data_IF_608252429248
#
_entry.id   IF_608252429248
#
_cell.length_a   1.000
_cell.length_b   1.000
_cell.length_c   1.000
_cell.angle_alpha   90.00
_cell.angle_beta   90.00
_cell.angle_gamma   90.00
#
_symmetry.space_group_name_H-M   'P 1'
#
loop_
_entity.id
_entity.type
_entity.pdbx_description
1 polymer ?
#
# COMPACT_ATOMS: atom_id res chain seq x y z
N UNK A 1 38.37 -9.86 11.91
CA UNK A 1 37.28 -8.87 12.02
C UNK A 1 35.99 -8.86 12.21
N UNK A 2 35.10 -9.90 10.64
CA UNK A 2 33.93 -10.29 10.43
C UNK A 2 33.38 -11.16 12.11
N UNK A 3 34.19 -11.78 12.52
CA UNK A 3 33.92 -12.56 13.77
C UNK A 3 33.32 -11.68 15.12
N UNK A 4 33.93 -10.34 15.26
CA UNK A 4 33.60 -9.82 16.01
C UNK A 4 32.67 -8.80 15.89
N UNK A 5 32.22 -7.98 14.60
CA UNK A 5 30.91 -7.22 14.17
C UNK A 5 29.85 -8.51 14.21
N UNK A 6 29.91 -9.49 14.39
CA UNK A 6 28.78 -10.31 14.61
C UNK A 6 28.17 -10.80 15.68
N UNK A 7 29.58 -10.35 16.77
CA UNK A 7 29.69 -10.90 18.48
C UNK A 7 29.16 -9.73 18.63
N UNK A 8 29.04 -8.48 18.23
CA UNK A 8 28.78 -6.88 19.05
C UNK A 8 27.01 -6.92 18.36
N UNK A 9 26.75 -7.35 17.37
CA UNK A 9 25.68 -7.42 16.42
C UNK A 9 24.67 -8.43 17.83
N UNK A 10 24.93 -9.89 18.11
CA UNK A 10 24.52 -9.96 18.94
C UNK A 10 23.96 -10.25 19.97
N UNK A 11 24.98 -9.33 20.60
CA UNK A 11 24.86 -8.57 22.32
C UNK A 11 24.21 -7.54 22.60
N UNK A 12 24.47 -6.95 21.29
CA UNK A 12 23.37 -5.70 21.37
C UNK A 12 21.92 -6.32 21.16
N UNK A 13 21.73 -7.21 20.04
CA UNK A 13 20.27 -7.60 20.25
C UNK A 13 19.60 -8.25 21.35
N UNK A 14 20.57 -8.63 21.95
CA UNK A 14 20.12 -9.64 23.35
C UNK A 14 20.13 -8.48 23.96
N UNK A 15 20.73 -7.82 24.59
CA UNK A 15 20.66 -6.78 25.04
C UNK A 15 19.38 -5.84 25.34
N UNK A 16 19.12 -4.99 23.82
CA UNK A 16 17.84 -4.42 23.70
C UNK A 16 16.38 -5.91 24.00
N UNK A 17 16.64 -6.85 23.66
CA UNK A 17 15.11 -8.17 24.31
C UNK A 17 15.22 -8.30 25.57
N UNK A 18 16.48 -8.60 26.08
CA UNK A 18 16.50 -8.72 28.00
C UNK A 18 16.15 -7.22 28.71
N UNK A 19 15.53 -5.66 28.09
CA UNK A 19 15.56 -4.78 28.68
C UNK A 19 14.04 -4.69 28.16
N UNK A 20 13.29 -5.18 27.62
CA UNK A 20 12.10 -5.29 27.23
C UNK A 20 11.42 -4.08 26.35
N UNK A 21 12.29 -3.19 25.91
CA UNK A 21 12.12 -2.80 24.64
C UNK A 21 11.62 -2.48 22.75
N UNK A 22 11.38 -4.25 22.74
CA UNK A 22 10.83 -4.44 21.79
C UNK A 22 9.27 -4.74 22.24
N UNK A 23 9.64 -5.01 23.44
CA UNK A 23 7.61 -5.39 23.72
C UNK A 23 7.22 -4.15 23.95
N UNK A 24 7.76 -2.86 24.08
CA UNK A 24 6.82 -1.57 24.40
C UNK A 24 6.40 -0.75 23.56
N UNK A 25 7.11 -1.12 22.23
CA UNK A 25 6.73 -0.62 21.05
C UNK A 25 5.40 -0.86 20.14
N UNK A 26 4.64 -1.93 20.72
CA UNK A 26 3.61 -2.89 20.25
C UNK A 26 2.78 -2.13 21.08
N UNK A 27 2.35 -1.81 22.80
CA UNK A 27 2.07 -1.43 22.97
C UNK A 27 1.31 0.14 23.26
N UNK A 28 1.90 1.11 23.29
CA UNK A 28 1.54 2.66 23.25
C UNK A 28 2.52 3.09 22.45
N UNK A 29 1.51 4.15 21.26
CA UNK A 29 2.37 4.90 20.32
C UNK A 29 2.85 6.48 20.85
N UNK A 30 3.07 6.65 22.15
CA UNK A 30 3.46 8.09 22.39
C UNK A 30 4.81 8.33 23.28
N UNK A 31 6.10 7.80 22.41
CA UNK A 31 7.30 8.19 22.56
C UNK A 31 8.28 8.48 21.57
N UNK A 32 8.12 9.60 21.45
CA UNK A 32 8.95 10.31 19.80
C UNK A 32 10.99 10.01 20.09
N UNK A 33 11.12 9.88 21.39
CA UNK A 33 12.45 9.81 21.60
C UNK A 33 12.99 8.56 21.72
N UNK A 34 11.95 7.62 21.78
CA UNK A 34 12.15 6.01 21.78
C UNK A 34 12.75 5.46 19.70
N UNK A 35 11.54 6.21 19.40
CA UNK A 35 12.02 6.27 18.00
C UNK A 35 13.41 6.58 16.96
N UNK A 36 13.64 7.93 17.82
CA UNK A 36 14.77 8.39 17.41
C UNK A 36 15.88 7.53 18.12
N UNK A 37 16.35 7.36 18.81
CA UNK A 37 17.27 6.17 19.37
C UNK A 37 17.29 5.47 18.87
N UNK A 38 16.04 4.34 18.55
CA UNK A 38 16.52 3.54 17.44
C UNK A 38 17.40 3.30 15.93
N UNK A 39 16.55 4.52 15.42
CA UNK A 39 16.72 4.84 13.83
C UNK A 39 18.58 5.37 14.19
N UNK A 40 19.09 6.01 15.31
CA UNK A 40 20.51 6.41 15.32
C UNK A 40 21.15 5.06 15.63
N UNK A 41 20.84 3.97 16.40
CA UNK A 41 21.46 2.67 16.30
C UNK A 41 21.67 2.17 14.99
N UNK A 42 20.21 1.74 14.25
CA UNK A 42 20.76 0.75 13.14
C UNK A 42 20.98 2.29 11.89
N UNK A 43 21.08 3.38 11.96
CA UNK A 43 22.22 4.27 11.25
C UNK A 43 23.50 3.66 11.27
N UNK A 44 24.05 3.38 12.86
CA UNK A 44 25.27 3.03 13.31
C UNK A 44 25.72 1.84 12.86
N UNK A 45 24.71 0.40 12.86
CA UNK A 45 25.22 -0.86 12.56
C UNK A 45 25.34 -0.52 10.96
N UNK A 46 24.48 0.08 10.05
CA UNK A 46 24.86 0.42 8.69
C UNK A 46 26.09 1.01 8.07
N UNK A 47 26.74 2.15 9.20
CA UNK A 47 27.81 2.73 9.15
C UNK A 47 29.15 1.69 9.36
N UNK A 48 29.25 0.94 10.30
CA UNK A 48 29.87 -0.06 10.31
C UNK A 48 29.93 -1.18 9.01
N UNK A 49 28.64 -1.66 8.76
CA UNK A 49 28.61 -2.61 7.65
C UNK A 49 28.68 -2.15 6.12
N UNK A 50 29.16 -0.08 6.21
CA UNK A 50 29.20 -0.14 4.59
C UNK A 50 30.94 0.18 4.47
N UNK A 51 31.68 0.87 5.73
CA UNK A 51 32.90 0.71 5.92
C UNK A 51 33.80 -0.39 5.96
N UNK A 52 33.01 -1.51 6.71
CA UNK A 52 34.13 -2.77 7.02
C UNK A 52 34.18 -3.46 5.59
N UNK A 53 33.49 -3.00 4.52
CA UNK A 53 33.84 -3.61 3.08
C UNK A 53 34.88 -2.72 2.69
N UNK A 54 35.48 -1.76 2.51
CA UNK A 54 36.96 -1.23 2.21
C UNK A 54 37.56 -1.28 2.84
N UNK A 55 38.03 -1.76 3.73
CA UNK A 55 39.45 -1.71 4.62
C UNK A 55 41.10 -2.92 3.95
N UNK A 56 41.39 -2.35 3.06
CA UNK A 56 42.63 -3.81 3.15
C UNK A 56 43.86 -4.15 4.38
N UNK A 57 43.79 -5.30 4.85
CA UNK A 57 44.80 -5.53 5.96
C UNK A 57 45.27 -4.62 7.14
N UNK A 58 45.94 -3.89 5.99
CA UNK A 58 47.13 -3.09 6.60
C UNK A 58 46.74 -1.42 7.71
N UNK A 59 45.84 -1.51 7.74
CA UNK A 59 45.71 0.02 7.90
C UNK A 59 44.41 -0.39 9.32
N UNK A 60 44.58 -1.29 10.28
CA UNK A 60 43.76 -1.38 11.38
C UNK A 60 44.13 -0.16 12.20
N UNK A 61 44.03 0.66 12.53
CA UNK A 61 43.76 1.34 14.24
C UNK A 61 43.35 0.41 15.25
N UNK A 62 43.98 0.22 16.41
CA UNK A 62 43.64 -0.36 17.95
C UNK A 62 42.24 -0.42 18.42
N UNK A 63 41.66 -1.10 18.74
CA UNK A 63 39.95 -1.84 18.71
C UNK A 63 39.88 -0.89 20.27
N UNK A 64 40.31 -0.24 20.60
CA UNK A 64 40.94 0.21 22.33
C UNK A 64 39.68 1.80 22.06
N UNK A 65 39.96 2.87 20.97
CA UNK A 65 39.35 3.72 21.05
C UNK A 65 37.50 4.08 20.95
N UNK A 66 37.04 2.71 20.35
CA UNK A 66 35.80 2.82 20.16
C UNK A 66 34.67 2.88 20.89
N UNK A 67 35.25 1.87 22.34
CA UNK A 67 34.61 1.79 24.00
C UNK A 67 34.48 3.38 23.94
N UNK A 68 35.06 4.06 23.91
CA UNK A 68 34.97 5.80 25.24
C UNK A 68 33.85 6.23 24.72
N UNK A 69 33.23 6.61 23.44
CA UNK A 69 32.32 7.48 22.84
C UNK A 69 30.66 6.86 22.99
N UNK A 70 30.79 5.82 23.62
CA UNK A 70 29.21 5.58 23.82
C UNK A 70 28.60 5.67 25.79
N UNK A 71 28.58 6.90 25.94
CA UNK A 71 28.13 7.69 27.09
C UNK A 71 26.37 7.46 26.79
N UNK A 72 25.26 6.92 26.76
CA UNK A 72 24.21 7.09 27.28
C UNK A 72 23.82 6.91 28.47
N UNK A 73 23.48 7.90 29.25
CA UNK A 73 23.03 8.29 30.28
C UNK A 73 21.52 6.97 30.61
N UNK A 74 21.58 6.09 31.64
CA UNK A 74 20.63 5.37 31.90
C UNK A 74 19.75 6.04 33.65
N UNK A 75 18.90 7.32 33.27
CA UNK A 75 18.06 7.53 33.88
C UNK A 75 17.14 7.75 33.53
N UNK A 76 15.92 6.25 34.30
CA UNK A 76 14.70 6.69 34.56
C UNK A 76 14.22 5.62 35.48
N UNK A 77 14.20 5.76 36.71
CA UNK A 77 13.79 4.98 37.56
C UNK A 77 12.71 4.57 37.87
N UNK A 78 12.11 2.77 37.43
CA UNK A 78 10.82 2.89 37.26
C UNK A 78 9.96 3.16 39.34
N UNK A 79 9.30 3.54 39.00
CA UNK A 79 7.73 3.17 39.91
C UNK A 79 6.34 2.90 39.31
N UNK A 80 6.71 2.07 39.35
CA UNK A 80 5.09 1.34 38.84
C UNK A 80 4.32 1.05 39.99
N UNK A 81 3.18 1.99 39.87
CA UNK A 81 2.21 1.62 41.07
C UNK A 81 1.57 0.24 40.91
N UNK A 82 1.23 -0.85 41.48
CA UNK A 82 0.18 -1.57 41.27
C UNK A 82 -1.07 -1.44 41.40
N UNK A 83 -1.51 -2.27 40.13
CA UNK A 83 -2.62 -2.26 39.74
C UNK A 83 -3.41 -3.35 39.24
N UNK A 84 -4.09 -4.29 40.03
CA UNK A 84 -4.56 -5.75 39.75
C UNK A 84 -5.11 -5.56 38.69
N UNK A 85 -5.09 -6.24 37.71
CA UNK A 85 -5.90 -6.97 36.58
C UNK A 85 -7.19 -7.84 37.03
N UNK A 86 -8.55 -7.42 36.30
CA UNK A 86 -9.81 -8.50 36.67
C UNK A 86 -9.17 -9.54 35.72
N UNK A 87 -9.37 -10.67 36.45
CA UNK A 87 -10.09 -11.79 35.83
C UNK A 87 -10.71 -11.76 34.28
N UNK A 88 -10.81 -12.60 33.66
CA UNK A 88 -11.88 -12.83 32.62
C UNK A 88 -12.98 -13.97 32.89
N UNK A 89 -14.20 -13.06 32.12
CA UNK A 89 -15.67 -13.62 32.15
C UNK A 89 -16.03 -14.81 31.75
N UNK A 90 -16.55 -15.54 32.35
CA UNK A 90 -17.10 -16.76 31.63
C UNK A 90 -18.47 -16.36 30.13
N UNK A 91 -18.07 -17.75 29.32
CA UNK A 91 -18.83 -17.61 28.07
C UNK A 91 -20.07 -17.88 28.10
N UNK A 92 -20.95 -17.21 27.66
CA UNK A 92 -22.35 -17.51 27.21
C UNK A 92 -22.89 -19.02 26.36
N UNK A 93 -24.06 -19.73 26.86
CA UNK A 93 -24.84 -21.13 26.77
C UNK A 93 -25.50 -20.48 25.21
N UNK A 94 -25.21 -21.78 24.34
CA UNK A 94 -25.92 -21.80 23.15
C UNK A 94 -27.45 -21.39 22.97
N UNK A 95 -28.00 -20.79 22.30
CA UNK A 95 -29.41 -20.97 21.83
C UNK A 95 -29.86 -22.08 20.74
N UNK A 96 -30.65 -22.62 21.46
CA UNK A 96 -31.62 -23.68 20.90
C UNK A 96 -32.22 -23.28 19.40
N UNK A 97 -31.84 -23.88 18.41
CA UNK A 97 -32.43 -24.42 17.31
C UNK A 97 -34.28 -24.48 17.23
N UNK A 98 -34.82 -23.77 16.09
CA UNK A 98 -35.89 -24.29 15.89
C UNK A 98 -36.33 -24.58 13.92
N UNK A 99 -36.75 -25.65 13.62
CA UNK A 99 -36.58 -26.15 12.77
C UNK A 99 -38.17 -25.87 12.22
N UNK A 100 -38.07 -25.89 10.49
CA UNK A 100 -39.30 -25.82 9.68
C UNK A 100 -40.87 -25.22 9.79
N UNK A 101 -41.13 -24.65 9.00
CA UNK A 101 -42.12 -24.92 8.37
C UNK A 101 -42.18 -24.08 6.76
N UNK A 102 -42.43 -24.58 5.45
CA UNK A 102 -42.54 -23.58 4.35
C UNK A 102 -43.84 -23.98 4.46
N UNK A 103 -44.90 -22.44 3.65
CA UNK A 103 -46.15 -22.38 3.67
C UNK A 103 -45.67 -21.42 2.22
N UNK A 104 -46.15 -22.66 1.15
CA UNK A 104 -46.43 -22.18 -0.04
C UNK A 104 -48.34 -21.63 -0.02
N UNK A 105 -48.44 -20.21 -0.18
CA UNK A 105 -49.63 -19.81 -0.86
C UNK A 105 -49.80 -19.10 -1.81
N UNK A 106 -50.02 -19.28 -2.88
CA UNK A 106 -50.91 -18.92 -4.00
C UNK A 106 -50.94 -17.26 -5.06
N UNK A 107 -50.38 -17.07 -5.86
CA UNK A 107 -50.62 -15.77 -6.45
C UNK A 107 -51.89 -16.04 -6.53
N UNK A 108 -53.00 -15.03 -6.76
CA UNK A 108 -54.10 -14.23 -7.22
C UNK A 108 -53.79 -13.20 -7.91
N UNK A 109 -54.30 -13.37 -9.65
CA UNK A 109 -54.16 -12.14 -10.30
C UNK A 109 -55.81 -11.54 -10.26
N UNK A 110 -55.76 -9.76 -10.93
CA UNK A 110 -56.41 -9.28 -11.65
C UNK A 110 -56.29 -7.99 -11.54
N UNK A 111 -55.77 -7.18 -12.00
CA UNK A 111 -56.29 -6.89 -13.28
C UNK A 111 -57.98 -6.38 -13.00
N UNK A 112 -57.69 -4.89 -12.98
CA UNK A 112 -58.49 -3.41 -13.92
C UNK A 112 -58.76 -2.24 -13.46
N UNK A 113 -58.32 -1.35 -14.36
CA UNK A 113 -58.56 0.41 -13.61
C UNK A 113 -60.20 0.27 -14.46
N UNK A 114 -60.61 1.54 -13.93
CA UNK A 114 -60.57 2.43 -15.26
C UNK A 114 -60.93 4.09 -14.47
N UNK A 115 -60.64 4.98 -15.27
CA UNK A 115 -60.58 6.29 -14.74
C UNK A 115 -61.81 7.18 -14.56
N UNK A 116 -62.02 8.28 -14.06
CA UNK A 116 -63.03 8.82 -14.65
C UNK A 116 -62.22 10.73 -13.78
N UNK A 117 -62.62 11.65 -14.81
CA UNK A 117 -62.63 12.88 -14.70
C UNK A 117 -63.64 13.44 -13.83
N UNK A 118 -63.02 14.67 -13.17
CA UNK A 118 -63.99 15.97 -12.59
C UNK A 118 -62.74 17.14 -12.71
N UNK A 119 -63.10 18.11 -13.27
CA UNK A 119 -62.43 19.45 -13.53
C UNK A 119 -62.65 20.74 -11.83
N UNK A 120 -61.48 21.49 -11.57
CA UNK A 120 -61.90 22.46 -11.24
C UNK A 120 -62.31 23.21 -10.07
N UNK A 121 -61.91 23.65 -9.37
CA UNK A 121 -62.08 25.51 -9.32
C UNK A 121 -61.26 26.10 -8.33
N UNK A 122 -60.56 27.57 -8.73
CA UNK A 122 -59.78 28.56 -8.23
C UNK A 122 -60.32 29.27 -6.69
N UNK A 123 -59.27 29.85 -6.09
CA UNK A 123 -59.67 30.79 -5.24
C UNK A 123 -58.47 30.95 -4.61
N UNK A 124 -57.66 32.19 -4.70
CA UNK A 124 -57.34 33.27 -4.38
C UNK A 124 -56.31 33.24 -3.25
N UNK A 125 -55.49 34.15 -2.14
CA UNK A 125 -55.03 35.22 -2.63
C UNK A 125 -53.87 35.48 -2.31
N UNK A 126 -53.23 36.37 -2.52
CA UNK A 126 -52.26 37.94 -2.28
C UNK A 126 -51.37 37.11 -0.87
N UNK A 127 -49.63 37.33 -1.19
CA UNK A 127 -48.79 38.44 -0.69
C UNK A 127 -48.60 38.09 1.37
N UNK A 128 -46.86 37.72 1.09
CA UNK A 128 -46.95 38.59 2.67
C UNK A 128 -44.88 38.15 3.11
N UNK A 129 -44.19 39.74 3.21
CA UNK A 129 -42.82 39.97 2.79
C UNK A 129 -42.67 39.11 4.12
N UNK A 130 -40.92 38.44 4.05
CA UNK A 130 -40.03 38.96 4.83
C UNK A 130 -38.56 38.86 4.34
N UNK A 131 -37.64 39.54 4.93
CA UNK A 131 -36.63 39.54 4.92
C UNK A 131 -35.73 38.44 5.81
N UNK A 132 -34.69 37.68 5.47
CA UNK A 132 -33.77 36.90 6.22
C UNK A 132 -32.81 36.58 6.02
N UNK A 133 -31.71 36.66 6.19
CA UNK A 133 -30.23 36.48 5.73
C UNK A 133 -29.77 34.91 5.41
N UNK A 134 -29.29 34.93 4.30
CA UNK A 134 -28.68 33.81 3.96
C UNK A 134 -27.44 33.94 3.55
N UNK A 135 -26.22 34.04 4.97
CA UNK A 135 -25.16 33.32 4.75
C UNK A 135 -25.01 32.17 3.75
N UNK A 136 -24.98 32.46 2.54
CA UNK A 136 -24.96 30.93 1.60
C UNK A 136 -23.39 30.61 1.88
N UNK A 137 -23.12 30.14 2.85
CA UNK A 137 -22.45 28.99 2.99
C UNK A 137 -22.07 28.49 1.60
N UNK A 138 -21.50 29.43 0.95
CA UNK A 138 -21.22 28.16 -0.59
C UNK A 138 -20.09 27.93 0.03
N UNK A 139 -20.68 26.92 0.36
CA UNK A 139 -19.83 25.28 0.39
C UNK A 139 -19.13 25.13 -0.82
N UNK A 140 -17.74 25.64 -0.85
CA UNK A 140 -16.63 25.68 -1.80
C UNK A 140 -17.01 23.97 -2.12
N UNK A 141 -17.36 23.64 -3.11
CA UNK A 141 -17.39 22.12 -3.60
C UNK A 141 -15.58 21.76 -3.76
N UNK A 142 -15.36 21.27 -2.74
CA UNK A 142 -14.01 21.24 -2.72
C UNK A 142 -13.81 20.18 -3.60
N UNK A 143 -13.43 20.30 -4.99
CA UNK A 143 -13.42 19.59 -5.99
C UNK A 143 -12.52 18.31 -5.67
N UNK A 144 -13.28 17.07 -5.47
CA UNK A 144 -12.47 16.15 -4.73
C UNK A 144 -11.52 15.57 -5.54
N UNK A 145 -10.02 15.68 -5.21
CA UNK A 145 -8.59 15.27 -6.31
C UNK A 145 -9.19 13.78 -5.78
N UNK A 146 -8.75 13.31 -7.18
CA UNK A 146 -9.23 11.75 -7.12
C UNK A 146 -7.15 11.60 -7.48
N UNK A 147 -6.95 10.42 -7.36
CA UNK A 147 -5.39 9.39 -6.65
C UNK A 147 -5.88 8.70 -7.81
N UNK A 148 -4.84 8.02 -8.56
CA UNK A 148 -4.64 7.06 -9.38
C UNK A 148 -3.56 6.10 -8.93
N UNK A 149 -3.67 4.87 -8.48
CA UNK A 149 -2.58 3.71 -7.98
C UNK A 149 -3.03 2.66 -9.64
N UNK A 150 -1.39 2.58 -10.19
CA UNK A 150 -1.63 1.74 -11.16
C UNK A 150 -0.30 0.11 -10.26
N UNK A 151 -0.80 -0.91 -10.08
CA UNK A 151 -0.39 -1.42 -9.42
C UNK A 151 -0.19 -2.86 -11.20
N UNK A 152 0.95 -2.93 -11.34
CA UNK A 152 1.86 -3.46 -12.14
C UNK A 152 2.39 -4.56 -11.67
N UNK A 153 2.05 -6.26 -11.90
CA UNK A 153 3.48 -7.12 -11.98
C UNK A 153 3.91 -7.19 -13.31
N UNK A 154 5.37 -7.64 -12.64
CA UNK A 154 6.19 -7.43 -14.20
C UNK A 154 5.79 -8.57 -14.71
N UNK A 155 6.70 -8.11 -16.29
CA UNK A 155 6.22 -8.83 -17.34
C UNK A 155 6.89 -10.41 -17.60
N UNK A 156 6.61 -11.52 -18.21
CA UNK A 156 6.85 -12.81 -18.37
C UNK A 156 8.56 -12.87 -18.21
N UNK A 157 9.31 -13.56 -17.04
CA UNK A 157 10.82 -13.95 -17.09
C UNK A 157 11.34 -14.97 -17.72
N UNK A 158 12.26 -15.12 -17.82
CA UNK A 158 12.95 -16.27 -18.58
C UNK A 158 13.38 -17.00 -17.87
N UNK A 159 13.65 -18.30 -18.07
CA UNK A 159 13.73 -19.67 -17.17
C UNK A 159 15.19 -20.54 -17.79
N UNK A 160 15.37 -19.81 -19.16
CA UNK A 160 16.56 -20.58 -19.84
C UNK A 160 17.70 -20.67 -19.35
N UNK A 161 17.96 -19.88 -18.38
CA UNK A 161 19.43 -19.79 -17.68
C UNK A 161 19.69 -20.74 -15.98
N UNK A 162 19.66 -21.60 -15.82
CA UNK A 162 19.43 -21.92 -14.49
C UNK A 162 20.22 -21.54 -13.34
N UNK A 163 21.41 -21.20 -14.34
CA UNK A 163 22.65 -20.70 -13.02
C UNK A 163 22.07 -19.40 -12.47
N UNK A 164 21.51 -18.81 -12.77
CA UNK A 164 21.01 -17.14 -12.55
C UNK A 164 20.25 -17.22 -11.34
N UNK A 165 20.94 -16.34 -10.40
CA UNK A 165 19.43 -15.79 -9.08
C UNK A 165 18.90 -15.37 -9.80
N UNK A 166 17.55 -15.93 -8.46
CA UNK A 166 16.26 -15.36 -9.63
C UNK A 166 15.80 -14.05 -9.79
N UNK A 167 16.39 -13.01 -8.62
CA UNK A 167 16.74 -11.48 -8.84
C UNK A 167 17.17 -11.33 -10.00
N UNK A 168 18.01 -12.18 -10.43
CA UNK A 168 18.76 -11.48 -11.71
C UNK A 168 18.44 -12.27 -13.24
N UNK A 169 17.06 -12.52 -12.87
CA UNK A 169 16.68 -13.07 -14.16
C UNK A 169 16.06 -12.37 -15.13
N UNK A 170 16.17 -12.11 -16.52
CA UNK A 170 16.10 -11.35 -17.51
C UNK A 170 14.20 -11.56 -17.64
N UNK A 171 14.05 -11.19 -18.78
CA UNK A 171 12.25 -11.14 -19.43
C UNK A 171 12.88 -12.41 -20.64
N UNK A 172 11.44 -13.29 -20.62
CA UNK A 172 11.40 -13.68 -21.87
C UNK A 172 10.98 -13.12 -23.25
N UNK A 173 11.09 -13.22 -24.61
CA UNK A 173 10.98 -12.86 -25.61
C UNK A 173 9.39 -11.85 -25.76
N UNK A 174 8.64 -13.03 -25.03
CA UNK A 174 7.23 -12.54 -25.12
C UNK A 174 6.73 -11.94 -24.04
N UNK A 175 7.76 -11.71 -22.85
CA UNK A 175 7.13 -10.76 -22.15
C UNK A 175 7.82 -9.23 -22.00
N UNK A 176 8.72 -9.49 -23.01
CA UNK A 176 9.65 -7.94 -24.11
C UNK A 176 8.32 -7.47 -24.85
N UNK A 177 7.67 -8.41 -25.74
CA UNK A 177 6.40 -8.19 -25.88
C UNK A 177 4.71 -7.61 -25.03
N UNK A 178 4.95 -8.25 -24.63
CA UNK A 178 3.89 -7.91 -23.54
C UNK A 178 4.23 -6.69 -22.67
N UNK A 179 5.25 -6.46 -22.18
CA UNK A 179 6.13 -4.69 -22.27
C UNK A 179 5.68 -3.68 -23.02
N UNK A 180 5.73 -3.97 -23.83
CA UNK A 180 5.40 -2.77 -25.31
C UNK A 180 3.90 -2.57 -25.17
N UNK A 181 3.43 -3.66 -25.39
CA UNK A 181 2.43 -3.80 -25.80
C UNK A 181 1.12 -3.21 -24.48
N UNK A 182 1.57 -3.34 -23.29
CA UNK A 182 0.74 -2.61 -22.02
C UNK A 182 1.06 -1.31 -22.25
N UNK A 183 2.64 -1.05 -22.33
CA UNK A 183 2.78 0.17 -22.10
C UNK A 183 1.80 1.35 -23.17
N UNK A 184 1.97 0.59 -24.47
CA UNK A 184 0.74 1.38 -25.11
C UNK A 184 -0.58 1.49 -24.98
N UNK A 185 -1.14 0.58 -24.56
CA UNK A 185 -2.69 0.45 -23.89
C UNK A 185 -2.21 1.24 -22.63
N UNK A 186 -1.80 1.90 -21.64
CA UNK A 186 -1.25 3.01 -20.85
C UNK A 186 -1.47 3.81 -21.29
N UNK A 187 -1.19 4.33 -22.33
CA UNK A 187 -0.49 5.62 -23.09
C UNK A 187 -2.38 5.76 -23.53
N UNK A 188 -2.59 5.12 -24.49
CA UNK A 188 -4.10 5.45 -25.08
C UNK A 188 -5.06 5.26 -23.62
N UNK A 189 -5.18 5.06 -22.61
CA UNK A 189 -5.91 5.02 -21.71
C UNK A 189 -5.62 6.05 -20.81
N UNK A 190 -4.68 7.09 -20.83
CA UNK A 190 -4.14 8.55 -20.36
C UNK A 190 -3.67 8.24 -18.93
N UNK A 191 -3.26 6.54 -18.67
CA UNK A 191 -2.58 5.79 -17.51
C UNK A 191 -1.17 6.37 -17.64
N UNK A 192 -0.73 6.89 -17.49
CA UNK A 192 0.93 7.39 -17.50
C UNK A 192 0.58 7.85 -16.30
N UNK A 193 2.03 6.86 -15.62
CA UNK A 193 2.20 8.00 -13.92
C UNK A 193 3.49 9.10 -14.03
N UNK A 194 2.87 9.75 -12.62
CA UNK A 194 3.72 10.55 -12.65
C UNK A 194 5.01 10.17 -11.32
N UNK A 195 4.92 9.14 -10.90
CA UNK A 195 6.07 8.55 -10.06
C UNK A 195 5.93 6.68 -10.18
N UNK A 196 6.97 6.28 -10.37
CA UNK A 196 7.22 4.62 -10.59
C UNK A 196 7.95 4.24 -9.54
N UNK A 197 7.47 3.81 -8.76
CA UNK A 197 8.39 2.36 -7.82
C UNK A 197 8.19 1.13 -7.87
N UNK A 198 9.42 1.05 -8.07
CA UNK A 198 9.35 -0.34 -8.86
C UNK A 198 10.47 -1.27 -7.82
N UNK A 199 9.93 -2.84 -7.79
CA UNK A 199 10.92 -3.59 -7.49
C UNK A 199 12.19 -3.24 -8.36
N UNK A 200 13.53 -4.15 -7.43
CA UNK A 200 14.90 -3.38 -8.25
C UNK A 200 15.35 -5.04 -9.14
N UNK A 201 14.52 -6.13 -8.97
CA UNK A 201 15.02 -7.06 -9.78
C UNK A 201 14.83 -6.57 -11.39
N UNK A 202 16.28 -7.79 -11.80
CA UNK A 202 16.39 -7.23 -13.13
C UNK A 202 15.03 -7.55 -13.99
N UNK A 203 14.15 -8.37 -13.89
CA UNK A 203 12.54 -8.23 -14.87
C UNK A 203 11.79 -7.17 -14.74
N UNK A 204 11.90 -6.49 -13.44
CA UNK A 204 10.96 -5.25 -13.60
C UNK A 204 11.38 -3.81 -13.99
N UNK A 205 13.26 -3.89 -14.07
CA UNK A 205 14.07 -3.26 -14.16
C UNK A 205 14.12 -3.21 -16.25
N UNK A 206 13.61 -4.35 -16.67
CA UNK A 206 13.57 -3.97 -17.87
C UNK A 206 12.60 -4.32 -18.65
N UNK A 207 11.21 -4.64 -17.66
CA UNK A 207 10.03 -4.54 -18.00
C UNK A 207 9.56 -2.89 -18.11
N UNK A 208 10.01 -1.96 -17.33
CA UNK A 208 10.18 -0.52 -17.02
C UNK A 208 10.61 0.29 -18.51
N UNK A 209 12.39 -0.36 -18.44
CA UNK A 209 12.60 0.13 -19.86
C UNK A 209 12.37 -0.34 -20.76
N UNK A 210 11.74 -1.00 -21.42
CA UNK A 210 10.94 -1.74 -22.16
C UNK A 210 9.70 -0.49 -22.82
N UNK A 211 8.75 -0.47 -21.39
CA UNK A 211 7.64 0.36 -21.40
C UNK A 211 7.78 1.98 -22.20
N UNK A 212 9.13 2.28 -21.22
CA UNK A 212 9.83 3.96 -21.62
C UNK A 212 10.20 3.98 -22.82
N UNK A 213 10.63 3.03 -23.19
CA UNK A 213 11.37 2.65 -24.66
C UNK A 213 10.06 3.21 -25.95
N UNK A 214 8.91 2.45 -25.51
CA UNK A 214 7.58 2.04 -26.16
C UNK A 214 6.91 3.57 -26.50
N UNK A 215 7.27 4.36 -25.06
CA UNK A 215 6.46 5.27 -24.49
C UNK A 215 7.16 6.30 -24.19
N UNK A 216 7.51 7.53 -24.88
CA UNK A 216 8.53 8.43 -24.42
C UNK A 216 7.95 9.12 -22.87
N UNK A 217 6.25 9.11 -22.79
CA UNK A 217 6.11 10.20 -21.82
C UNK A 217 6.03 8.94 -20.50
N UNK A 218 6.66 7.70 -20.54
CA UNK A 218 7.04 7.16 -18.93
C UNK A 218 8.46 7.79 -18.78
N UNK A 219 8.69 8.59 -19.69
CA UNK A 219 10.67 9.10 -19.15
C UNK A 219 10.26 9.90 -17.98
N UNK A 220 8.87 10.85 -18.22
CA UNK A 220 8.96 12.14 -17.32
C UNK A 220 8.57 11.55 -15.71
N UNK A 221 8.11 10.58 -15.43
CA UNK A 221 8.16 9.64 -14.23
C UNK A 221 9.16 9.80 -13.23
N UNK A 222 9.05 10.22 -12.35
CA UNK A 222 10.18 10.29 -11.06
C UNK A 222 10.16 8.71 -10.97
N UNK A 223 11.07 8.17 -10.87
CA UNK A 223 11.78 6.50 -10.73
C UNK A 223 12.72 5.89 -9.63
N UNK A 224 12.32 5.39 -8.45
CA UNK A 224 12.46 4.96 -7.60
C UNK A 224 12.56 3.15 -7.34
N UNK A 225 14.11 2.63 -7.46
CA UNK A 225 13.71 1.07 -7.28
C UNK A 225 13.98 1.10 -5.59
N UNK A 226 12.96 0.25 -4.79
CA UNK A 226 12.83 -0.69 -3.66
C UNK A 226 13.34 -1.86 -3.55
N UNK A 227 14.20 -2.21 -2.78
CA UNK A 227 14.76 -3.69 -2.97
C UNK A 227 13.72 -4.69 -2.01
N UNK A 228 13.12 -4.00 -1.05
CA UNK A 228 11.77 -4.52 -0.25
C UNK A 228 11.02 -5.17 -1.09
N UNK A 229 10.43 -4.14 -2.67
CA UNK A 229 9.85 -4.81 -3.16
C UNK A 229 9.30 -6.32 -3.55
N UNK A 230 10.89 -6.94 -3.76
CA UNK A 230 10.86 -7.94 -4.15
C UNK A 230 10.62 -9.11 -2.93
N UNK A 231 11.15 -8.57 -1.99
CA UNK A 231 10.73 -9.49 -0.72
C UNK A 231 9.68 -9.75 0.13
N UNK A 232 8.90 -8.19 -0.20
CA UNK A 232 7.94 -8.16 0.61
C UNK A 232 6.27 -8.99 0.02
N UNK A 233 6.59 -8.80 -1.11
CA UNK A 233 5.83 -9.88 -2.47
C UNK A 233 5.58 -11.52 -1.99
N UNK A 234 6.48 -11.93 -1.48
CA UNK A 234 6.72 -13.09 -0.98
C UNK A 234 5.76 -13.44 0.74
N UNK A 235 5.55 -12.39 1.32
CA UNK A 235 4.97 -11.86 2.61
C UNK A 235 3.62 -12.29 2.83
N UNK A 236 2.74 -12.95 3.11
CA UNK A 236 1.20 -12.78 3.06
C UNK A 236 0.66 -11.71 3.34
N UNK A 237 -0.28 -10.48 3.13
CA UNK A 237 -0.90 -10.04 3.79
C UNK A 237 -0.30 -8.69 4.59
N UNK A 238 1.44 -8.78 3.92
CA UNK A 238 1.99 -7.55 4.20
C UNK A 238 2.16 -6.35 2.99
N UNK A 239 1.90 -6.66 1.74
CA UNK A 239 2.25 -6.24 0.75
C UNK A 239 1.24 -4.51 0.77
N UNK A 240 0.22 -4.35 1.05
CA UNK A 240 -0.64 -4.02 0.75
C UNK A 240 0.05 -2.28 1.68
N UNK A 241 0.39 -2.90 3.19
CA UNK A 241 0.29 -1.76 4.15
C UNK A 241 2.45 -1.16 3.61
N UNK A 242 3.01 -1.54 2.75
CA UNK A 242 4.30 -1.61 2.78
C UNK A 242 3.91 -0.73 1.34
N UNK A 243 3.11 -0.85 0.66
CA UNK A 243 3.25 -0.13 -0.51
C UNK A 243 2.49 1.49 0.04
N UNK A 244 1.66 1.19 0.91
CA UNK A 244 0.98 2.70 1.02
C UNK A 244 2.08 3.52 1.71
N UNK A 245 3.36 2.72 2.95
CA UNK A 245 4.37 3.03 3.65
C UNK A 245 4.92 4.42 2.16
N UNK A 246 5.43 3.37 1.25
CA UNK A 246 6.29 3.35 -0.27
C UNK A 246 5.58 4.96 -0.76
N UNK A 247 4.60 4.73 -0.80
CA UNK A 247 4.25 5.52 -1.27
C UNK A 247 3.80 6.90 -1.30
N UNK A 248 3.18 6.75 0.42
CA UNK A 248 3.37 7.92 1.49
C UNK A 248 4.60 8.46 1.50
N UNK A 249 5.84 8.09 1.78
CA UNK A 249 7.35 8.59 1.50
C UNK A 249 8.27 9.23 0.01
N UNK A 250 7.60 8.31 -0.69
CA UNK A 250 7.91 8.77 -1.83
C UNK A 250 7.12 9.83 -2.45
N UNK A 251 6.28 9.89 -2.53
CA UNK A 251 4.89 11.01 -3.56
C UNK A 251 4.85 12.18 -2.83
N UNK A 252 4.68 13.15 -3.32
CA UNK A 252 3.80 14.34 -2.91
C UNK A 252 2.34 14.41 -3.28
N UNK A 253 1.67 15.57 -3.08
CA UNK A 253 0.05 16.00 -3.16
C UNK A 253 0.46 16.41 -5.11
N UNK A 254 0.91 16.97 -5.31
CA UNK A 254 0.91 17.27 -7.04
C UNK A 254 0.79 15.75 -7.84
N UNK A 255 1.63 14.94 -7.20
CA UNK A 255 2.13 13.88 -7.93
C UNK A 255 0.01 12.97 -7.81
N UNK A 256 -0.22 12.54 -8.81
CA UNK A 256 -1.87 11.97 -8.81
C UNK A 256 -1.78 10.68 -9.14
N UNK A 257 -0.53 10.48 -9.88
CA UNK A 257 -0.55 9.07 -10.76
C UNK A 257 0.31 8.52 -10.02
N UNK A 258 0.15 7.36 -9.27
CA UNK A 258 1.92 6.46 -9.09
C UNK A 258 1.06 5.24 -9.41
N UNK A 259 2.88 4.56 -10.00
CA UNK A 259 2.77 3.14 -10.25
C UNK A 259 3.62 2.32 -9.51
N UNK A 260 3.07 1.19 -9.19
CA UNK A 260 3.73 0.65 -8.43
C UNK A 260 3.98 -1.38 -9.24
N UNK A 261 5.13 -1.04 -9.53
CA UNK A 261 5.99 -2.12 -10.23
C UNK A 261 6.20 -3.34 -9.00
N UNK A 262 5.75 -5.04 -9.10
CA UNK A 262 5.98 -5.72 -8.56
C UNK A 262 5.90 -7.14 -8.50
N UNK A 263 5.73 -7.77 -8.15
CA UNK A 263 5.44 -9.55 -8.36
C UNK A 263 4.50 -10.34 -7.44
N UNK A 264 4.00 -10.87 -7.79
CA UNK A 264 2.85 -12.00 -7.20
C UNK A 264 3.56 -12.47 -6.21
N UNK A 265 3.06 -13.20 -5.20
CA UNK A 265 1.63 -13.47 -4.81
C UNK A 265 1.23 -11.65 -3.94
N UNK A 266 2.19 -10.82 -3.58
CA UNK A 266 1.86 -9.72 -3.08
C UNK A 266 1.18 -8.65 -3.93
N UNK A 267 1.53 -8.49 -5.22
CA UNK A 267 0.88 -7.46 -5.72
C UNK A 267 -0.42 -7.81 -6.24
N UNK A 268 -1.30 -8.84 -6.15
CA UNK A 268 -2.46 -9.14 -6.33
C UNK A 268 -3.52 -9.37 -5.19
N UNK A 269 -2.47 -9.69 -4.26
CA UNK A 269 -3.26 -9.48 -3.07
C UNK A 269 -3.18 -8.16 -2.48
N UNK A 270 -2.43 -7.32 -2.57
CA UNK A 270 -2.36 -5.68 -2.38
C UNK A 270 -3.82 -5.20 -3.33
N UNK A 271 -3.90 -5.56 -4.63
CA UNK A 271 -5.24 -4.93 -5.59
C UNK A 271 -6.83 -5.36 -4.86
N UNK A 272 -6.38 -6.85 -4.13
CA UNK A 272 -7.15 -7.27 -3.89
C UNK A 272 -7.92 -6.68 -2.62
N UNK A 273 -7.05 -6.25 -1.86
CA UNK A 273 -6.87 -5.81 -0.70
C UNK A 273 -7.29 -4.25 -0.34
N UNK A 274 -7.39 -3.37 -1.31
CA UNK A 274 -7.09 -2.75 -1.83
C UNK A 274 -8.41 -1.93 -1.71
N UNK A 275 -8.82 -2.58 -3.26
CA UNK A 275 -10.24 -2.38 -3.96
C UNK A 275 -11.75 -3.08 -3.10
N UNK A 276 -11.08 -4.48 -2.10
CA UNK A 276 -12.05 -5.14 -1.65
C UNK A 276 -12.47 -5.80 -3.05
N UNK A 277 -12.11 -6.43 -3.93
CA UNK A 277 -12.84 -7.05 -4.87
C UNK A 277 -11.49 -8.42 -5.08
N UNK A 278 -11.50 -9.18 -5.67
CA UNK A 278 -10.94 -10.63 -6.33
C UNK A 278 -10.54 -10.32 -7.15
N UNK A 279 -9.16 -9.66 -7.39
CA UNK A 279 -7.80 -9.56 -8.46
C UNK A 279 -6.83 -10.09 -8.47
N UNK A 280 -7.12 -10.86 -9.67
CA UNK A 280 -5.87 -12.01 -10.12
C UNK A 280 -5.33 -10.83 -11.38
N UNK A 281 -3.87 -10.91 -11.27
CA UNK A 281 -2.52 -10.35 -11.92
C UNK A 281 -1.79 -11.52 -11.97
N UNK A 282 -1.96 -11.25 -13.74
CA UNK A 282 -1.23 -12.29 -14.86
C UNK A 282 0.07 -11.72 -14.85
N UNK A 283 0.74 -12.03 -15.45
CA UNK A 283 2.52 -11.16 -16.19
C UNK A 283 2.30 -10.28 -16.52
N UNK A 284 2.67 -9.16 -16.77
CA UNK A 284 2.65 -7.75 -17.19
C UNK A 284 1.11 -6.91 -17.00
N UNK A 285 0.27 -7.67 -16.26
CA UNK A 285 -1.24 -7.03 -15.52
C UNK A 285 -1.13 -5.76 -14.90
N UNK A 286 -1.71 -4.97 -15.59
CA UNK A 286 -1.57 -3.53 -14.63
C UNK A 286 -3.21 -3.11 -14.13
N UNK A 287 -3.53 -3.12 -12.98
CA UNK A 287 -4.71 -2.73 -12.03
C UNK A 287 -4.53 -1.09 -12.09
N UNK A 288 -5.53 -0.49 -12.46
CA UNK A 288 -5.98 1.40 -11.60
C UNK A 288 -7.23 1.07 -10.64
N UNK A 289 -6.40 1.82 -9.84
CA UNK A 289 -7.44 1.82 -8.25
C UNK A 289 -7.49 3.61 -8.39
N UNK A 290 -8.60 3.76 -7.92
CA UNK A 290 -8.97 5.02 -7.88
C UNK A 290 -9.44 5.52 -6.45
N UNK A 291 -9.16 6.44 -5.54
CA UNK A 291 -9.41 7.14 -4.15
C UNK A 291 -9.77 8.81 -4.03
N UNK A 292 -10.61 9.22 -3.89
CA UNK A 292 -10.29 10.87 -3.68
C UNK A 292 -9.39 11.07 -1.85
N UNK A 293 -8.63 11.95 -2.27
CA UNK A 293 -7.94 12.75 -1.24
C UNK A 293 -7.00 13.88 -1.59
N UNK A 294 -6.76 15.00 -0.95
CA UNK A 294 -6.04 15.49 -0.75
C UNK A 294 -4.68 15.65 -0.55
N UNK A 295 -4.37 14.43 -0.58
CA UNK A 295 -2.89 13.73 -0.01
C UNK A 295 -3.38 12.56 -0.55
N UNK A 296 -1.65 11.89 -0.68
CA UNK A 296 -2.06 10.17 -0.97
C UNK A 296 -2.27 9.33 0.98
N UNK A 297 -1.84 10.38 1.86
CA UNK A 297 -2.00 9.66 3.06
C UNK A 297 -3.60 9.80 3.56
N UNK A 298 -4.39 11.00 3.08
CA UNK A 298 -5.66 10.99 3.14
C UNK A 298 -6.59 10.40 2.37
N UNK A 299 -6.37 10.11 1.29
CA UNK A 299 -6.33 8.84 0.12
C UNK A 299 -6.37 7.64 0.91
N UNK A 300 -5.22 7.21 1.10
CA UNK A 300 -5.62 5.68 2.35
C UNK A 300 -5.85 6.11 3.33
N UNK A 301 -5.96 7.18 3.76
CA UNK A 301 -6.85 6.87 5.49
C UNK A 301 -8.69 6.71 5.14
N UNK A 302 -8.67 7.97 4.18
CA UNK A 302 -10.20 7.65 4.01
C UNK A 302 -11.03 6.82 3.05
N UNK A 303 -9.92 6.22 2.13
CA UNK A 303 -10.38 4.65 1.33
C UNK A 303 -10.78 3.55 1.78
N UNK A 304 -9.59 3.78 3.25
CA UNK A 304 -8.53 2.16 3.43
C UNK A 304 -8.60 1.29 2.89
N UNK A 305 -8.48 -0.08 3.58
CA UNK A 305 -8.92 -1.51 2.93
C UNK A 305 -9.72 -1.27 2.38
N UNK A 306 -10.63 -1.75 0.97
CA UNK A 306 -11.82 -1.64 0.29
C UNK A 306 -12.30 -1.11 -0.19
N UNK A 307 -11.73 0.25 -0.13
CA UNK A 307 -12.68 1.72 -0.67
C UNK A 307 -12.23 2.12 -1.87
N UNK A 308 -10.70 1.84 -2.27
CA UNK A 308 -10.30 1.89 -3.44
C UNK A 308 -11.05 1.29 -4.63
N UNK A 309 -11.82 2.46 -5.59
CA UNK A 309 -11.81 2.21 -6.87
C UNK A 309 -11.52 1.06 -7.84
N UNK A 310 -11.57 0.02 -7.95
CA UNK A 310 -11.02 -0.61 -9.02
C UNK A 310 -11.52 -0.25 -11.00
N UNK A 311 -10.73 0.60 -11.40
CA UNK A 311 -11.51 1.14 -12.67
C UNK A 311 -11.33 -0.06 -13.77
N UNK A 312 -10.42 -0.77 -13.97
CA UNK A 312 -10.22 -1.82 -15.04
C UNK A 312 -9.10 -2.27 -14.66
N UNK A 313 -8.18 -3.56 -15.24
CA UNK A 313 -7.38 -4.19 -15.44
C UNK A 313 -6.53 -4.10 -17.20
N UNK A 314 -5.77 -3.58 -17.16
CA UNK A 314 -5.12 -3.77 -18.72
C UNK A 314 -4.31 -4.85 -18.62
N UNK A 315 -4.33 -6.04 -19.52
CA UNK A 315 -3.63 -7.64 -20.12
C UNK A 315 -3.00 -6.94 -21.24
N UNK A 316 -1.48 -7.69 -21.54
CA UNK A 316 -1.14 -7.37 -22.54
C UNK A 316 -2.09 -8.38 -23.97
N UNK A 317 -2.74 -9.08 -23.65
CA UNK A 317 -3.76 -9.91 -24.57
C UNK A 317 -5.18 -9.03 -24.19
N UNK A 318 -5.82 -7.96 -24.59
CA UNK A 318 -7.19 -8.69 -24.56
C UNK A 318 -7.56 -8.17 -26.22
N UNK A 319 -8.08 -9.32 -27.01
CA UNK A 319 -8.90 -9.04 -28.10
C UNK A 319 -9.84 -8.11 -28.57
N UNK A 320 -9.45 -6.92 -29.28
CA UNK A 320 -10.59 -5.91 -29.46
C UNK A 320 -12.12 -6.70 -29.63
N UNK A 321 -12.73 -5.81 -28.62
CA UNK A 321 -13.85 -6.14 -28.84
C UNK A 321 -14.41 -5.54 -29.94
N UNK A 322 -14.58 -6.88 -30.82
CA UNK A 322 -15.51 -6.31 -32.04
C UNK A 322 -17.03 -5.92 -31.71
#
# INVERSE_FOLDING_TARGET
MIWAISSVKVKLLHSLQTTGLINLCNVTPRIPKLITIYRKVEEQVNWIEVKGRGMNANTALPLTNITTSIKIPLMLTMKLCHCPCPSPAPAPPPSPISSIRSSRRRRRTRSLQPSMVIQDTSTTAASTVSDADADADTDTDTLSVHRRLILLRHAKSSWDDRSLRDHDRPLSKSGELDAAKVSQKLQHLGWIPQLILSSDALRTKETLKIMQQQVPDFLDAEVHFISSFYSIAAMDGQTADHLQQAICNYSRDDILTVMCMGHNKGWEEAASMFSGASVELNTCNAALLEAAGKSWAEAFASAGLGGWKLQDIVKPSDSPKL
#
